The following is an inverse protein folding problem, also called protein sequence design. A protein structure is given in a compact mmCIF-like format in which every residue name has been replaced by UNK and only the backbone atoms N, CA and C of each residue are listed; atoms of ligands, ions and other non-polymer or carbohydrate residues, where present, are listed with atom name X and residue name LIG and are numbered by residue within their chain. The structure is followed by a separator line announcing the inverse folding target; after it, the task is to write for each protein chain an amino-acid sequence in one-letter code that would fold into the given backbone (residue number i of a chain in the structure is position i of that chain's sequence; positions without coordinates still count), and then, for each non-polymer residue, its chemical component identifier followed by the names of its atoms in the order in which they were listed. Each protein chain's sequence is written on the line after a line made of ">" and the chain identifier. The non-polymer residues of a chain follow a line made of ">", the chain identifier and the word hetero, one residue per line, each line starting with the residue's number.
data_IF_638861562459
#
_entry.id   IF_638861562459
#
_cell.length_a   1.000
_cell.length_b   1.000
_cell.length_c   1.000
_cell.angle_alpha   90.00
_cell.angle_beta   90.00
_cell.angle_gamma   90.00
#
_symmetry.space_group_name_H-M   'P 1'
#
loop_
_entity.id
_entity.type
_entity.pdbx_description
1 polymer ?
#
# COMPACT_ATOMS: atom_id res chain seq x y z
N UNK A 1 -14.46 20.14 -19.17
CA UNK A 1 -13.44 20.59 -18.26
C UNK A 1 -14.32 21.28 -17.33
N UNK A 2 -13.73 20.74 -16.26
CA UNK A 2 -14.36 21.04 -14.85
C UNK A 2 -13.27 20.99 -14.15
N UNK A 3 -13.03 22.38 -12.93
CA UNK A 3 -12.05 22.88 -12.34
C UNK A 3 -11.38 22.04 -11.44
N UNK A 4 -10.13 21.96 -11.32
CA UNK A 4 -9.56 20.75 -10.22
C UNK A 4 -9.24 22.38 -8.93
N UNK A 5 -9.85 22.46 -8.47
CA UNK A 5 -9.25 23.24 -7.38
C UNK A 5 -8.68 22.17 -6.11
N UNK A 6 -7.77 22.50 -6.37
CA UNK A 6 -6.47 22.06 -4.92
C UNK A 6 -7.78 22.99 -3.97
N UNK A 7 -8.49 22.45 -2.68
CA UNK A 7 -8.66 22.89 -1.66
C UNK A 7 -7.02 22.67 -0.99
N UNK A 8 -6.57 23.46 -1.07
CA UNK A 8 -5.61 23.63 0.46
C UNK A 8 -6.72 24.55 1.55
N UNK A 9 -6.96 23.38 2.34
CA UNK A 9 -7.67 24.78 3.79
C UNK A 9 -6.73 24.93 4.57
N UNK A 10 -5.88 25.99 4.38
CA UNK A 10 -5.05 26.49 5.79
C UNK A 10 -5.67 27.70 5.93
N UNK A 11 -6.67 27.87 6.67
CA UNK A 11 -7.16 28.97 7.31
C UNK A 11 -6.11 29.29 8.76
N UNK A 12 -4.95 29.99 8.52
CA UNK A 12 -4.37 30.53 9.25
C UNK A 12 -3.37 32.06 8.05
N UNK A 13 -4.04 32.62 8.24
CA UNK A 13 -3.75 34.62 7.28
C UNK A 13 -2.55 35.05 8.75
N UNK A 14 -1.58 34.60 9.15
CA UNK A 14 -0.56 35.58 9.64
C UNK A 14 0.85 35.71 8.73
N UNK A 15 0.85 37.15 8.32
CA UNK A 15 1.75 37.11 7.37
C UNK A 15 3.11 36.21 7.12
N UNK A 16 2.97 35.36 6.77
CA UNK A 16 4.46 34.44 6.64
C UNK A 16 4.91 34.58 5.53
N UNK A 17 6.71 35.27 5.65
CA UNK A 17 6.96 35.12 4.49
C UNK A 17 6.94 34.23 3.58
N UNK A 18 6.08 33.58 2.53
CA UNK A 18 5.94 32.41 1.32
C UNK A 18 7.90 32.26 1.25
N UNK A 19 8.72 31.61 2.18
CA UNK A 19 9.37 30.83 1.50
C UNK A 19 9.71 30.39 0.42
N UNK A 20 10.08 30.28 -1.00
CA UNK A 20 9.90 29.68 -2.12
C UNK A 20 11.34 28.57 -2.02
N UNK A 21 11.22 27.64 -1.86
CA UNK A 21 12.34 26.67 -1.82
C UNK A 21 12.68 26.24 -3.17
N UNK A 22 13.73 26.45 -3.53
CA UNK A 22 13.82 25.55 -5.25
C UNK A 22 13.95 24.19 -5.70
N UNK A 23 13.66 23.90 -6.25
CA UNK A 23 13.39 22.10 -6.63
C UNK A 23 14.23 21.51 -6.00
N UNK A 24 15.97 22.18 -6.22
CA UNK A 24 16.70 21.16 -5.90
C UNK A 24 17.11 20.58 -4.03
N UNK A 25 16.16 21.61 -3.28
CA UNK A 25 15.40 21.21 -1.77
C UNK A 25 14.66 20.09 -1.93
N UNK A 26 15.55 19.03 -1.06
CA UNK A 26 14.68 17.98 -0.70
C UNK A 26 13.17 18.08 -0.10
N UNK A 27 12.03 17.70 -0.50
CA UNK A 27 11.06 17.85 -0.08
C UNK A 27 9.80 19.04 -0.03
N UNK A 28 10.97 20.57 -0.85
CA UNK A 28 10.18 22.00 -1.35
C UNK A 28 9.34 21.05 -2.14
N UNK A 29 7.76 22.06 -2.50
CA UNK A 29 6.63 21.82 -2.96
C UNK A 29 7.57 21.89 -4.30
N UNK A 30 8.51 22.49 -4.98
CA UNK A 30 8.86 22.37 -6.58
C UNK A 30 9.14 20.86 -6.81
N UNK A 31 10.19 20.22 -5.89
CA UNK A 31 10.82 18.98 -5.98
C UNK A 31 10.28 17.90 -5.89
N UNK A 32 8.81 18.27 -5.14
CA UNK A 32 8.27 17.23 -5.26
C UNK A 32 6.98 17.29 -6.30
N UNK A 33 6.75 18.66 -6.96
CA UNK A 33 5.72 18.69 -8.42
C UNK A 33 6.93 18.05 -9.33
N UNK A 34 8.04 18.20 -9.73
CA UNK A 34 9.03 17.50 -10.78
C UNK A 34 8.94 15.78 -10.20
N UNK A 35 8.87 15.28 -8.98
CA UNK A 35 8.65 13.92 -9.05
C UNK A 35 7.44 13.55 -9.55
N UNK A 36 6.60 14.04 -9.10
CA UNK A 36 4.89 13.71 -9.60
C UNK A 36 4.87 13.68 -10.95
N UNK A 37 5.35 14.84 -11.91
CA UNK A 37 5.49 15.15 -13.21
C UNK A 37 6.31 13.88 -13.95
N UNK A 38 7.37 13.54 -13.26
CA UNK A 38 8.48 12.52 -13.99
C UNK A 38 7.67 11.05 -13.86
N UNK A 39 6.72 10.94 -12.65
CA UNK A 39 6.80 9.81 -12.22
C UNK A 39 5.08 9.62 -13.52
N UNK A 40 4.48 10.58 -13.62
CA UNK A 40 3.18 10.50 -14.65
C UNK A 40 3.89 10.50 -15.92
N UNK A 41 5.14 10.61 -16.54
CA UNK A 41 5.54 10.83 -17.44
C UNK A 41 6.21 9.04 -17.59
N UNK A 42 6.28 8.41 -16.71
CA UNK A 42 6.82 7.16 -16.79
C UNK A 42 5.62 6.26 -16.91
N UNK A 43 4.56 6.34 -16.22
CA UNK A 43 3.09 5.79 -16.14
C UNK A 43 2.52 6.46 -18.39
N UNK A 44 2.55 7.89 -18.45
CA UNK A 44 2.17 8.19 -20.06
C UNK A 44 3.32 7.65 -21.16
N UNK A 45 4.21 7.16 -20.64
CA UNK A 45 5.66 6.33 -21.65
C UNK A 45 5.42 5.00 -21.53
N UNK A 46 5.44 4.31 -20.74
CA UNK A 46 5.76 2.89 -20.55
C UNK A 46 3.93 2.01 -19.89
N UNK A 47 2.63 3.02 -19.93
CA UNK A 47 1.53 2.42 -19.45
C UNK A 47 1.62 2.26 -17.74
N UNK A 48 -0.06 1.91 -18.04
CA UNK A 48 -0.35 1.97 -16.75
C UNK A 48 0.26 0.51 -15.64
N UNK A 49 0.75 0.99 -14.60
CA UNK A 49 1.34 -0.88 -13.47
C UNK A 49 0.56 -1.84 -13.14
N UNK A 50 0.79 -2.68 -13.25
CA UNK A 50 -0.31 -3.45 -13.13
C UNK A 50 -0.22 -4.10 -12.16
N UNK A 51 0.48 -4.00 -11.23
CA UNK A 51 -0.09 -4.23 -9.39
C UNK A 51 0.63 -2.92 -8.28
N UNK A 52 -0.39 -2.87 -7.45
CA UNK A 52 -0.10 -2.21 -6.47
C UNK A 52 0.46 -3.16 -5.01
N UNK A 53 1.37 -2.67 -4.81
CA UNK A 53 1.50 -3.09 -3.32
C UNK A 53 2.13 -2.77 -2.26
N UNK A 54 1.50 -2.85 -1.03
CA UNK A 54 2.05 -2.39 0.06
C UNK A 54 2.81 -3.35 0.99
N UNK A 55 3.48 -3.13 1.80
CA UNK A 55 4.61 -3.88 2.86
C UNK A 55 4.66 -3.00 3.89
N UNK A 56 3.94 -3.59 4.80
CA UNK A 56 4.00 -2.80 6.40
C UNK A 56 5.35 -3.86 7.21
N UNK A 57 6.18 -2.96 7.89
CA UNK A 57 6.78 -3.85 8.64
C UNK A 57 6.41 -4.97 10.15
N UNK A 58 6.73 -5.89 10.19
CA UNK A 58 6.34 -7.07 10.94
C UNK A 58 7.42 -6.83 12.13
N UNK A 59 7.46 -6.52 13.43
CA UNK A 59 7.94 -6.13 14.30
C UNK A 59 8.29 -7.30 15.20
N UNK A 60 8.17 -8.76 14.84
CA UNK A 60 7.65 -10.16 15.28
C UNK A 60 9.01 -10.50 14.41
N UNK A 61 9.41 -9.65 13.54
CA UNK A 61 10.71 -10.95 12.78
C UNK A 61 11.71 -11.28 13.14
N UNK A 62 11.98 -12.64 13.53
CA UNK A 62 13.34 -12.46 14.02
C UNK A 62 14.40 -12.02 14.09
N UNK A 63 14.54 -11.46 12.94
CA UNK A 63 16.28 -10.79 12.88
C UNK A 63 15.76 -9.30 13.69
N UNK A 64 14.40 -8.92 13.50
CA UNK A 64 14.36 -7.91 14.96
C UNK A 64 14.65 -8.64 16.52
N UNK A 65 13.61 -9.36 16.55
CA UNK A 65 13.39 -9.85 17.91
C UNK A 65 14.97 -10.28 18.65
N UNK A 66 15.84 -10.75 17.93
CA UNK A 66 17.40 -11.05 18.33
C UNK A 66 18.04 -10.30 18.56
N UNK A 67 17.92 -8.94 18.21
CA UNK A 67 18.47 -8.04 18.81
C UNK A 67 18.06 -6.91 19.90
N UNK A 68 16.70 -7.35 20.11
CA UNK A 68 15.95 -6.84 21.74
C UNK A 68 16.86 -7.41 22.53
N UNK A 69 17.38 -6.53 23.61
CA UNK A 69 17.66 -6.61 25.13
C UNK A 69 16.56 -7.03 25.96
N UNK A 70 16.64 -7.94 27.45
CA UNK A 70 15.62 -7.62 28.17
C UNK A 70 14.63 -6.57 28.52
N UNK A 71 13.54 -6.32 28.22
CA UNK A 71 12.89 -4.78 28.66
C UNK A 71 13.12 -3.86 27.08
N UNK A 72 13.69 -4.36 26.31
CA UNK A 72 13.17 -3.40 25.41
C UNK A 72 12.36 -3.68 24.78
N UNK A 73 11.73 -2.97 23.46
CA UNK A 73 10.79 -2.86 22.53
C UNK A 73 11.69 -2.56 20.94
N UNK A 74 10.58 -2.86 20.12
CA UNK A 74 11.33 -2.46 18.60
C UNK A 74 11.73 -0.79 18.64
N UNK A 75 10.48 0.39 19.08
CA UNK A 75 11.72 1.51 19.08
C UNK A 75 12.85 1.49 19.83
N UNK A 76 13.26 0.95 20.49
CA UNK A 76 14.38 1.45 21.52
C UNK A 76 15.59 0.92 20.15
N UNK A 77 15.68 0.20 19.09
CA UNK A 77 16.38 -0.32 18.12
C UNK A 77 15.31 0.14 16.95
N UNK A 78 15.47 1.49 16.71
CA UNK A 78 14.78 1.91 15.32
C UNK A 78 15.61 1.95 14.03
N UNK A 79 17.28 1.73 14.32
CA UNK A 79 17.73 1.66 13.15
C UNK A 79 18.05 0.02 12.57
N UNK A 80 18.45 -0.93 13.78
CA UNK A 80 17.96 -2.10 13.20
C UNK A 80 16.78 -2.67 12.23
N UNK A 81 15.42 -1.82 13.19
CA UNK A 81 14.31 -2.22 12.01
C UNK A 81 14.20 -1.38 10.94
N UNK A 82 15.15 -0.32 10.51
CA UNK A 82 14.95 0.33 9.17
C UNK A 82 15.95 -0.52 8.20
N UNK A 83 16.91 -1.39 8.99
CA UNK A 83 17.66 -2.10 8.22
C UNK A 83 17.13 -3.43 7.66
N UNK A 84 16.73 -4.14 9.09
CA UNK A 84 15.91 -5.00 8.41
C UNK A 84 14.56 -4.97 7.45
N UNK A 85 13.88 -4.49 7.82
CA UNK A 85 12.82 -3.75 6.74
C UNK A 85 13.70 -3.61 5.18
N UNK A 86 14.17 -2.79 5.44
CA UNK A 86 15.09 -2.84 3.96
C UNK A 86 15.43 -3.76 3.19
N UNK A 87 16.01 -4.43 4.11
CA UNK A 87 16.47 -5.98 3.48
C UNK A 87 15.30 -6.71 3.13
N UNK A 88 14.12 -6.89 3.81
CA UNK A 88 12.72 -7.47 4.00
C UNK A 88 12.13 -7.09 1.95
N UNK A 89 12.29 -5.85 2.38
CA UNK A 89 11.77 -4.85 0.88
C UNK A 89 12.34 -5.33 -0.24
N UNK A 90 13.93 -5.27 -0.27
CA UNK A 90 14.98 -5.85 -1.31
C UNK A 90 14.26 -7.08 -1.80
N UNK A 91 14.16 -7.84 -1.23
CA UNK A 91 13.29 -9.09 -1.01
C UNK A 91 12.28 -9.39 -1.66
N UNK A 92 11.65 -8.37 -1.20
CA UNK A 92 10.27 -8.55 -1.89
C UNK A 92 10.54 -8.14 -3.32
N UNK A 93 10.70 -7.03 -3.69
CA UNK A 93 11.09 -6.48 -4.97
C UNK A 93 11.46 -7.85 -5.74
N UNK A 94 12.41 -8.63 -5.30
CA UNK A 94 13.01 -9.40 -6.17
C UNK A 94 12.13 -10.66 -6.46
N UNK A 95 11.31 -10.98 -5.54
CA UNK A 95 10.55 -11.93 -5.13
C UNK A 95 9.28 -11.71 -6.65
N UNK A 96 9.01 -10.36 -6.42
CA UNK A 96 7.84 -10.13 -7.25
C UNK A 96 8.31 -9.82 -8.59
N UNK A 97 9.19 -9.26 -9.12
CA UNK A 97 9.97 -10.01 -10.34
C UNK A 97 9.92 -10.87 -11.36
N UNK A 98 10.17 -12.04 -9.99
CA UNK A 98 10.10 -13.33 -10.51
C UNK A 98 9.12 -14.44 -10.46
N UNK A 99 8.22 -14.11 -9.77
CA UNK A 99 7.08 -14.97 -9.11
C UNK A 99 6.14 -14.68 -10.56
N UNK A 100 5.86 -13.61 -11.09
CA UNK A 100 4.98 -13.18 -12.16
C UNK A 100 5.33 -13.86 -13.64
N UNK A 101 6.35 -14.83 -13.64
CA UNK A 101 7.05 -14.71 -15.36
C UNK A 101 6.03 -14.74 -16.32
N UNK A 102 4.57 -15.48 -15.94
CA UNK A 102 3.25 -15.34 -17.11
C UNK A 102 3.06 -13.46 -17.38
N UNK A 103 3.27 -13.24 -16.21
CA UNK A 103 2.86 -11.12 -16.91
C UNK A 103 4.07 -10.98 -17.50
N UNK A 104 5.08 -11.87 -17.78
CA UNK A 104 5.89 -10.93 -18.75
C UNK A 104 6.80 -10.02 -18.26
N UNK A 105 7.91 -9.93 -18.96
CA UNK A 105 9.22 -8.90 -18.27
C UNK A 105 8.82 -7.97 -17.00
N UNK A 106 9.31 -7.67 -16.23
CA UNK A 106 9.03 -6.11 -15.58
C UNK A 106 9.44 -5.45 -16.24
N UNK A 107 8.58 -4.15 -16.78
CA UNK A 107 9.00 -2.97 -17.19
C UNK A 107 9.57 -1.99 -16.49
N UNK A 108 9.06 -1.50 -15.45
CA UNK A 108 9.55 -0.55 -14.24
C UNK A 108 8.72 -1.44 -12.77
N UNK A 109 9.36 -0.64 -11.79
CA UNK A 109 9.28 -1.07 -10.65
C UNK A 109 9.00 0.46 -9.55
N UNK A 110 8.14 1.53 -8.97
CA UNK A 110 8.47 2.35 -8.14
C UNK A 110 8.10 1.98 -6.99
N UNK A 111 8.68 2.77 -5.85
CA UNK A 111 8.31 2.59 -4.82
C UNK A 111 9.16 3.72 -3.52
N UNK A 112 7.95 3.71 -2.06
CA UNK A 112 8.36 4.67 -1.55
C UNK A 112 8.11 4.20 -0.08
N UNK A 113 8.62 4.76 0.65
CA UNK A 113 9.38 4.42 1.92
C UNK A 113 8.47 5.21 2.77
N UNK A 114 7.30 5.30 3.90
CA UNK A 114 6.77 5.97 4.65
C UNK A 114 6.96 5.33 6.20
N UNK A 115 7.48 6.18 7.08
CA UNK A 115 7.20 5.95 8.45
C UNK A 115 6.21 6.08 9.24
N UNK A 116 5.47 5.56 9.59
CA UNK A 116 4.43 5.86 10.24
C UNK A 116 4.60 6.35 11.19
N UNK A 117 3.36 7.17 12.44
CA UNK A 117 3.20 7.46 13.25
C UNK A 117 3.74 7.35 14.61
N UNK A 118 4.11 5.55 14.46
CA UNK A 118 4.57 4.65 15.58
C UNK A 118 5.69 3.87 15.20
N UNK A 119 6.57 4.76 14.21
CA UNK A 119 8.18 4.85 13.61
C UNK A 119 8.48 3.42 12.68
N UNK A 120 7.06 2.74 12.67
CA UNK A 120 7.28 1.72 11.50
C UNK A 120 7.31 1.87 10.59
N UNK A 121 8.41 1.37 9.46
CA UNK A 121 8.37 1.54 8.04
C UNK A 121 7.30 1.22 7.37
N UNK A 122 7.15 1.57 6.36
CA UNK A 122 5.70 0.54 5.45
C UNK A 122 6.52 1.24 4.23
N UNK A 123 6.07 0.45 2.98
CA UNK A 123 6.17 0.47 1.61
C UNK A 123 5.39 0.54 1.01
N UNK A 124 5.41 1.57 -0.32
CA UNK A 124 4.07 1.44 -1.65
C UNK A 124 4.85 1.17 -2.86
N UNK A 125 4.42 0.22 -3.59
CA UNK A 125 5.14 -0.06 -4.55
C UNK A 125 4.19 -0.12 -5.66
N UNK A 126 4.49 0.58 -6.72
CA UNK A 126 3.71 0.02 -7.90
C UNK A 126 4.97 -0.69 -9.38
N UNK A 127 3.87 -1.64 -9.49
CA UNK A 127 5.23 -2.14 -10.92
C UNK A 127 3.97 -2.50 -11.67
N UNK A 128 4.60 -2.18 -13.40
CA UNK A 128 4.62 -2.31 -14.18
C UNK A 128 4.92 -3.95 -15.60
N UNK A 129 4.21 -4.82 -15.60
CA UNK A 129 4.93 -5.63 -16.17
C UNK A 129 4.26 -5.63 -18.16
N UNK A 130 5.09 -6.23 -18.54
CA UNK A 130 4.74 -6.40 -19.95
C UNK A 130 3.22 -6.66 -20.35
N UNK A 131 2.68 -7.82 -19.91
CA UNK A 131 1.47 -8.40 -20.59
C UNK A 131 0.47 -7.53 -18.83
N UNK A 132 -0.98 -7.23 -19.10
CA UNK A 132 -1.70 -6.75 -18.56
C UNK A 132 -2.87 -8.30 -17.34
N UNK A 133 -3.12 -7.67 -16.48
CA UNK A 133 -3.35 -8.89 -15.55
C UNK A 133 -5.36 -7.90 -15.84
N UNK A 134 -6.23 -8.56 -16.77
CA UNK A 134 -7.04 -7.72 -17.12
C UNK A 134 -8.41 -8.49 -16.73
N UNK A 135 -8.20 -10.09 -16.72
CA UNK A 135 -9.54 -10.73 -16.29
C UNK A 135 -9.46 -11.05 -15.64
N UNK A 136 -10.64 -12.38 -14.94
CA UNK A 136 -11.28 -11.92 -13.50
C UNK A 136 -9.61 -13.72 -12.93
N UNK A 137 -9.76 -14.27 -14.08
CA UNK A 137 -9.16 -15.52 -14.23
C UNK A 137 -7.45 -15.49 -13.50
N UNK A 138 -7.26 -14.39 -14.43
CA UNK A 138 -5.84 -13.79 -14.10
C UNK A 138 -5.42 -13.26 -12.63
N UNK A 139 -6.57 -12.62 -12.75
CA UNK A 139 -6.67 -11.90 -11.03
C UNK A 139 -6.84 -12.38 -10.09
N UNK A 140 -7.77 -13.63 -10.14
CA UNK A 140 -7.76 -14.39 -9.16
C UNK A 140 -6.53 -15.49 -8.88
N UNK A 141 -6.05 -15.87 -9.80
CA UNK A 141 -4.67 -16.84 -9.57
C UNK A 141 -3.40 -15.95 -9.05
N UNK A 142 -3.80 -14.54 -8.78
CA UNK A 142 -2.56 -14.14 -8.36
C UNK A 142 -3.13 -13.57 -6.67
N UNK A 143 -3.91 -12.89 -6.73
CA UNK A 143 -4.58 -12.32 -5.29
C UNK A 143 -5.98 -12.91 -5.30
N UNK A 144 -6.05 -12.97 -3.76
CA UNK A 144 -7.04 -13.48 -3.16
C UNK A 144 -7.58 -12.52 -1.89
N UNK A 145 -8.75 -12.53 -1.93
CA UNK A 145 -9.36 -11.63 -0.66
C UNK A 145 -10.23 -12.55 -0.30
N UNK A 146 -10.10 -13.78 0.28
CA UNK A 146 -10.59 -14.62 1.20
C UNK A 146 -9.42 -15.65 1.69
N UNK A 147 -10.54 -16.08 3.35
CA UNK A 147 -9.68 -16.62 4.21
C UNK A 147 -9.45 -18.40 3.73
N UNK A 148 -8.37 -18.36 3.62
CA UNK A 148 -8.13 -19.95 2.63
C UNK A 148 -8.14 -21.14 3.56
N UNK A 149 -8.55 -22.36 2.94
CA UNK A 149 -8.55 -23.25 3.14
C UNK A 149 -7.94 -24.37 4.26
N UNK A 150 -6.23 -23.97 3.93
CA UNK A 150 -5.59 -24.30 4.72
C UNK A 150 -5.13 -23.40 6.16
N UNK A 151 -5.05 -24.42 7.49
CA UNK A 151 -4.84 -24.08 8.41
C UNK A 151 -3.85 -23.01 8.57
N UNK A 152 -2.56 -23.44 8.08
CA UNK A 152 -1.27 -22.74 8.17
C UNK A 152 -1.56 -21.49 7.78
N UNK A 153 -2.58 -20.93 6.32
CA UNK A 153 -2.75 -19.97 5.96
C UNK A 153 -3.82 -19.02 6.21
N UNK A 154 -4.86 -19.95 6.82
CA UNK A 154 -5.55 -19.61 7.55
C UNK A 154 -5.28 -18.67 8.82
N UNK A 155 -4.52 -18.89 9.74
CA UNK A 155 -3.42 -18.00 10.96
C UNK A 155 -2.89 -16.84 10.00
N UNK A 156 -2.20 -17.25 9.39
CA UNK A 156 -1.08 -16.11 8.65
C UNK A 156 -2.16 -14.91 8.08
N UNK A 157 -3.49 -15.15 7.45
CA UNK A 157 -4.04 -14.02 6.86
C UNK A 157 -4.86 -13.62 8.07
N UNK A 158 -5.49 -14.37 9.11
CA UNK A 158 -6.07 -13.71 10.02
C UNK A 158 -5.03 -13.08 11.03
N UNK A 159 -3.93 -13.32 11.06
CA UNK A 159 -2.76 -12.22 11.98
C UNK A 159 -2.90 -11.21 11.32
N UNK A 160 -2.55 -11.29 9.48
CA UNK A 160 -1.99 -10.17 9.06
C UNK A 160 -2.53 -9.14 7.49
N UNK A 161 -3.90 -9.94 7.27
CA UNK A 161 -4.53 -9.18 6.27
C UNK A 161 -5.86 -9.54 6.91
N UNK A 162 -6.62 -9.44 7.79
CA UNK A 162 -7.82 -8.69 8.10
C UNK A 162 -7.85 -6.99 8.43
N UNK A 163 -8.85 -6.90 8.04
CA UNK A 163 -9.08 -5.32 8.34
C UNK A 163 -10.13 -5.40 9.55
N UNK A 164 -9.62 -4.44 10.72
CA UNK A 164 -9.94 -4.88 11.63
C UNK A 164 -10.47 -3.47 12.34
N UNK A 165 -12.19 -3.22 12.77
CA UNK A 165 -12.57 -2.03 13.55
C UNK A 165 -12.64 -2.53 15.50
N UNK A 166 -12.59 -1.06 15.98
CA UNK A 166 -12.70 -1.41 17.54
C UNK A 166 -13.98 -1.88 17.73
N UNK A 167 -14.37 -2.92 18.61
CA UNK A 167 -15.47 -3.48 19.32
C UNK A 167 -16.78 -1.84 19.45
N UNK A 168 -18.09 -1.92 18.96
CA UNK A 168 -18.90 -1.12 18.88
C UNK A 168 -18.83 -0.15 19.87
N UNK A 169 -18.77 -0.86 21.61
CA UNK A 169 -18.68 0.03 22.95
C UNK A 169 -17.52 0.81 22.84
N UNK A 170 -16.42 0.79 22.34
CA UNK A 170 -15.01 1.51 22.35
C UNK A 170 -15.23 2.94 21.24
N UNK A 171 -14.46 3.65 21.23
CA UNK A 171 -14.38 4.72 20.70
C UNK A 171 -13.55 4.31 19.35
N UNK A 172 -14.37 5.49 17.77
CA UNK A 172 -14.05 4.45 16.69
C UNK A 172 -12.59 4.91 16.36
N UNK A 173 -11.92 4.26 15.48
CA UNK A 173 -10.94 4.36 14.81
C UNK A 173 -10.85 5.31 14.19
N UNK A 174 -10.09 6.47 14.99
CA UNK A 174 -9.35 7.58 13.76
C UNK A 174 -8.57 7.73 12.90
N UNK A 175 -8.17 6.01 12.82
CA UNK A 175 -7.01 6.16 11.81
C UNK A 175 -8.11 5.59 10.46
N UNK A 176 -9.39 4.64 10.66
CA UNK A 176 -10.16 4.31 9.12
C UNK A 176 -11.74 4.94 9.50
N UNK A 177 -11.71 4.83 10.38
CA UNK A 177 -13.27 4.82 10.74
C UNK A 177 -14.05 6.41 10.56
N UNK A 178 -14.99 7.28 10.58
CA UNK A 178 -15.47 8.42 10.58
C UNK A 178 -16.78 8.45 11.51
N UNK A 179 -17.31 9.23 12.23
CA UNK A 179 -18.72 9.52 13.05
C UNK A 179 -19.07 9.91 11.55
N UNK A 180 -20.70 9.62 11.49
CA UNK A 180 -21.53 10.46 10.30
C UNK A 180 -22.48 11.37 11.72
N UNK A 181 -23.30 12.27 11.12
CA UNK A 181 -23.90 12.84 11.35
C UNK A 181 -25.36 12.35 12.44
N UNK A 182 -25.46 10.99 12.03
CA UNK A 182 -26.61 10.23 12.39
C UNK A 182 -26.21 9.47 13.69
N UNK A 183 -24.70 9.58 13.68
CA UNK A 183 -24.02 8.78 14.75
C UNK A 183 -23.81 7.50 14.34
N UNK A 184 -24.24 7.03 12.64
CA UNK A 184 -23.17 5.44 12.68
C UNK A 184 -21.37 5.66 12.29
N UNK A 185 -21.01 4.65 12.27
CA UNK A 185 -19.99 5.05 11.74
C UNK A 185 -19.15 4.27 10.18
N UNK A 186 -18.58 4.86 9.42
CA UNK A 186 -18.52 4.25 7.99
C UNK A 186 -16.80 4.59 8.18
N UNK A 187 -16.22 3.16 7.65
CA UNK A 187 -15.27 3.19 7.13
C UNK A 187 -14.47 3.90 5.61
N UNK A 188 -13.09 4.26 5.97
CA UNK A 188 -13.23 5.13 4.85
C UNK A 188 -12.37 4.37 3.91
N UNK A 189 -11.64 3.07 4.16
CA UNK A 189 -11.47 2.15 2.99
C UNK A 189 -12.30 1.01 2.89
N UNK A 190 -14.24 1.32 3.22
CA UNK A 190 -14.90 0.68 2.63
C UNK A 190 -15.18 -0.78 3.21
N UNK A 191 -14.43 -1.11 4.52
CA UNK A 191 -14.99 -2.27 5.08
C UNK A 191 -16.06 -2.35 5.86
N UNK A 192 -16.59 -3.44 6.29
CA UNK A 192 -16.57 -4.53 5.60
C UNK A 192 -16.84 -4.37 4.08
N UNK A 193 -16.49 -5.02 3.64
CA UNK A 193 -16.43 -5.15 1.89
C UNK A 193 -17.80 -6.36 1.37
N UNK A 194 -18.75 -5.93 0.49
CA UNK A 194 -19.57 -6.90 -0.30
C UNK A 194 -19.37 -8.72 -0.31
N UNK A 195 -20.02 -9.69 -0.01
CA UNK A 195 -19.69 -10.47 -0.28
C UNK A 195 -20.39 -10.61 -1.75
N UNK A 196 -19.26 -11.32 -2.61
CA UNK A 196 -19.75 -11.49 -4.11
C UNK A 196 -18.73 -13.08 -4.37
N UNK A 197 -19.50 -13.54 -5.52
CA UNK A 197 -19.44 -15.06 -5.45
C UNK A 197 -17.91 -15.19 -6.39
N UNK A 198 -17.70 -13.83 -7.57
CA UNK A 198 -16.90 -13.82 -8.67
C UNK A 198 -16.36 -12.25 -8.52
N UNK A 199 -14.95 -12.33 -8.96
CA UNK A 199 -14.16 -11.36 -9.59
C UNK A 199 -14.72 -10.66 -10.42
N UNK A 200 -15.06 -9.58 -10.64
CA UNK A 200 -15.47 -7.90 -11.32
C UNK A 200 -15.00 -7.06 -11.52
N UNK A 201 -14.74 -6.39 -12.76
CA UNK A 201 -14.14 -5.34 -13.26
C UNK A 201 -15.29 -4.08 -13.93
N UNK A 202 -15.40 -3.03 -13.03
CA UNK A 202 -16.37 -2.47 -13.17
C UNK A 202 -16.22 -1.34 -14.25
N UNK A 203 -17.05 -0.50 -15.50
CA UNK A 203 -16.35 0.05 -16.33
C UNK A 203 -15.45 1.17 -16.23
N UNK A 204 -15.01 1.31 -15.22
CA UNK A 204 -14.15 2.24 -14.51
C UNK A 204 -12.72 1.51 -14.50
N UNK A 205 -12.43 0.31 -14.58
CA UNK A 205 -11.71 -0.38 -14.12
C UNK A 205 -11.37 -0.63 -12.52
N UNK A 206 -11.77 -0.73 -11.52
CA UNK A 206 -11.98 -1.15 -10.23
C UNK A 206 -12.58 -2.37 -10.16
N UNK A 207 -11.95 -2.87 -9.47
CA UNK A 207 -11.95 -4.31 -9.18
C UNK A 207 -12.72 -4.73 -7.96
N UNK A 208 -13.60 -5.74 -7.72
CA UNK A 208 -14.08 -6.12 -6.56
C UNK A 208 -13.75 -7.61 -6.33
N UNK A 209 -13.13 -7.97 -5.73
CA UNK A 209 -12.74 -9.30 -5.69
C UNK A 209 -13.93 -10.13 -5.37
N UNK A 210 -13.97 -11.44 -5.31
CA UNK A 210 -14.49 -12.22 -4.97
C UNK A 210 -14.32 -12.50 -3.46
N UNK A 211 -15.73 -12.26 -2.76
CA UNK A 211 -15.48 -12.52 -1.15
C UNK A 211 -16.91 -13.75 -0.90
N UNK A 212 -16.68 -15.29 -0.97
CA UNK A 212 -17.73 -16.15 -1.13
C UNK A 212 -18.11 -16.91 0.40
N UNK A 213 -17.40 -16.45 1.48
CA UNK A 213 -17.50 -16.70 2.80
C UNK A 213 -17.80 -15.69 4.22
N UNK A 214 -18.52 -16.04 5.14
CA UNK A 214 -18.86 -14.95 6.09
C UNK A 214 -17.46 -14.90 6.46
N UNK A 215 -16.65 -13.89 6.82
CA UNK A 215 -15.40 -13.33 7.33
C UNK A 215 -14.28 -12.85 6.33
N UNK A 216 -14.89 -13.22 4.49
CA UNK A 216 -13.74 -12.92 3.79
C UNK A 216 -14.27 -11.37 3.72
N UNK A 217 -15.16 -10.60 4.11
CA UNK A 217 -15.29 -9.58 3.94
C UNK A 217 -14.46 -8.48 4.60
N UNK A 218 -13.76 -8.77 5.72
CA UNK A 218 -12.71 -8.45 6.59
C UNK A 218 -11.68 -8.48 5.93
N UNK A 219 -11.41 -9.38 4.64
CA UNK A 219 -9.98 -9.68 4.18
C UNK A 219 -9.21 -9.00 3.58
N UNK A 220 -8.15 -8.18 3.46
CA UNK A 220 -7.38 -7.42 2.96
C UNK A 220 -6.95 -8.37 1.56
N UNK A 221 -6.94 -7.54 0.38
CA UNK A 221 -6.43 -8.41 -1.02
C UNK A 221 -5.28 -9.00 -0.61
N UNK A 222 -4.58 -9.93 -1.34
CA UNK A 222 -3.45 -10.50 -0.79
C UNK A 222 -2.59 -11.51 -1.71
N UNK A 223 -1.41 -11.87 -2.22
CA UNK A 223 -0.86 -12.80 -2.74
C UNK A 223 -0.61 -13.53 -1.77
N UNK A 224 -0.85 -14.63 -1.87
CA UNK A 224 -0.65 -15.46 -0.69
C UNK A 224 0.83 -16.41 -0.26
N UNK A 225 1.35 -16.94 -1.82
CA UNK A 225 2.92 -17.19 -1.45
C UNK A 225 4.05 -15.79 -1.17
N UNK A 226 3.58 -14.63 -1.30
CA UNK A 226 4.24 -13.23 -0.31
C UNK A 226 3.88 -13.24 0.89
N UNK A 227 2.77 -13.81 1.76
CA UNK A 227 2.02 -13.45 2.59
C UNK A 227 3.08 -14.54 3.46
N UNK A 228 3.27 -15.99 3.12
CA UNK A 228 4.14 -17.14 3.35
C UNK A 228 5.58 -16.69 3.23
N UNK A 229 5.91 -16.12 2.96
CA UNK A 229 7.51 -15.92 2.54
C UNK A 229 7.64 -14.60 3.86
N UNK A 230 6.84 -13.47 3.65
CA UNK A 230 7.27 -12.32 4.53
C UNK A 230 6.48 -12.13 5.83
N UNK A 231 5.61 -13.24 6.04
CA UNK A 231 5.23 -12.92 6.96
C UNK A 231 4.99 -11.84 7.88
N UNK A 232 4.30 -10.76 7.08
CA UNK A 232 3.75 -9.39 7.80
C UNK A 232 2.71 -9.05 6.52
N UNK A 233 1.87 -7.73 6.96
CA UNK A 233 0.81 -6.88 5.98
C UNK A 233 1.23 -6.80 5.17
N UNK A 234 0.55 -7.59 3.74
CA UNK A 234 0.93 -7.54 2.50
C UNK A 234 -0.34 -7.14 1.50
N UNK A 235 -0.98 -6.01 1.59
CA UNK A 235 -1.85 -5.73 0.31
C UNK A 235 -1.46 -5.57 -0.59
N UNK A 236 -1.74 -6.74 -1.93
CA UNK A 236 -1.21 -6.77 -2.78
C UNK A 236 -3.09 -6.86 -4.35
N UNK A 237 -2.84 -5.65 -4.77
CA UNK A 237 -3.91 -5.22 -5.71
C UNK A 237 -3.61 -5.43 -7.38
N UNK A 238 -4.47 -5.55 -8.18
CA UNK A 238 -4.21 -5.28 -9.46
C UNK A 238 -4.55 -3.65 -9.72
N UNK A 239 -3.48 -3.07 -9.88
CA UNK A 239 -3.58 -1.53 -10.72
C UNK A 239 -4.37 -1.60 -11.81
N UNK A 240 -5.48 -1.08 -11.73
CA UNK A 240 -6.56 -1.03 -13.35
C UNK A 240 -6.58 0.74 -13.70
N UNK A 241 -6.08 1.72 -12.52
CA UNK A 241 -6.37 2.92 -13.15
C UNK A 241 -5.06 3.79 -12.58
N UNK A 242 -5.08 4.51 -13.47
CA UNK A 242 -3.95 5.70 -13.61
C UNK A 242 -3.90 6.56 -11.81
N UNK A 243 -5.50 6.38 -11.15
CA UNK A 243 -5.32 7.03 -10.01
C UNK A 243 -4.41 6.74 -8.79
N UNK A 244 -3.77 5.50 -8.75
CA UNK A 244 -2.85 5.09 -8.05
C UNK A 244 -1.58 5.67 -8.13
N UNK A 245 -1.39 6.07 -9.15
CA UNK A 245 -0.19 7.16 -9.18
C UNK A 245 -0.32 8.29 -8.14
N UNK A 246 -1.38 8.85 -7.93
CA UNK A 246 -1.44 10.20 -7.51
C UNK A 246 -1.91 9.69 -6.14
N UNK A 247 -2.34 8.30 -5.76
CA UNK A 247 -2.28 7.67 -4.27
C UNK A 247 -0.85 7.84 -3.84
N UNK A 248 0.21 7.01 -4.72
CA UNK A 248 1.40 7.18 -4.45
C UNK A 248 2.16 8.27 -4.31
N UNK A 249 1.36 9.76 -4.60
CA UNK A 249 2.20 10.99 -4.70
C UNK A 249 1.33 11.34 -3.33
N UNK A 250 0.54 11.19 -2.65
CA UNK A 250 0.51 11.49 -1.12
C UNK A 250 0.69 10.73 -0.28
N UNK A 251 1.62 10.02 -0.78
CA UNK A 251 2.41 9.25 0.26
C UNK A 251 3.92 9.77 0.03
N UNK A 252 4.27 9.79 -1.27
CA UNK A 252 5.48 10.73 -1.16
C UNK A 252 5.67 12.31 -0.61
N UNK A 253 4.55 12.49 -0.67
CA UNK A 253 4.25 13.55 0.10
C UNK A 253 4.65 13.94 1.28
N UNK A 254 4.55 12.72 1.84
CA UNK A 254 4.31 12.54 3.39
C UNK A 254 5.73 11.78 4.15
N UNK A 255 6.38 10.95 3.35
CA UNK A 255 7.84 10.61 3.95
C UNK A 255 8.91 11.01 2.70
N UNK A 256 10.05 11.61 3.76
CA UNK A 256 11.02 12.25 2.90
C UNK A 256 11.85 11.01 2.27
N UNK A 257 11.66 10.12 2.05
CA UNK A 257 13.13 8.83 1.35
C UNK A 257 12.23 8.16 0.03
N UNK A 258 12.61 8.98 -0.85
CA UNK A 258 12.56 8.10 -2.20
C UNK A 258 13.66 7.49 -2.56
N UNK A 259 13.29 6.21 -2.50
CA UNK A 259 14.83 5.22 -3.37
C UNK A 259 14.43 4.56 -4.83
N UNK A 260 15.86 4.87 -5.13
CA UNK A 260 15.81 4.82 -6.93
C UNK A 260 15.06 4.05 -8.23
N UNK A 261 14.71 4.90 -8.70
CA UNK A 261 14.41 4.35 -10.21
C UNK A 261 15.70 3.02 -10.57
N UNK A 262 15.05 1.97 -10.79
CA UNK A 262 15.50 0.92 -11.79
C UNK A 262 15.46 0.59 -13.14
N UNK A 263 15.31 1.18 -13.89
CA UNK A 263 15.06 0.97 -15.25
C UNK A 263 16.01 -0.32 -15.33
N UNK A 264 15.28 -1.63 -16.16
CA UNK A 264 16.45 -3.17 -16.53
C UNK A 264 16.15 -2.76 -18.01
#
# INVERSE_FOLDING_TARGET
>A
MQDFELMAHDSDMSSSTNIYLPSSFLGSKRWVANQISDSLTIAATLGNPTFFVTMTCNTQWPEIQSQLLPGQNFADIPVVVARVFKQKLTLLLRAIKTMFVNAGRQVYSVHCIEFQKRGLPHAHIIVKFAASCNTSDEIDSIVSAEIPSDPSDVELVQRFMLHQHPAPNRPPSKYCQRELSDGSRKCRFGYPRPLQPTTTINGEGHIQYHRRRAGDEWVVPHCLPLLRKFQCHINFEVASTSHLFQYLFKYVHKGMYMNSFRST
#
